data_IF_516408127099
#
_entry.id   IF_516408127099
#
_cell.length_a   1.000
_cell.length_b   1.000
_cell.length_c   1.000
_cell.angle_alpha   90.00
_cell.angle_beta   90.00
_cell.angle_gamma   90.00
#
_symmetry.space_group_name_H-M   'P 1'
#
loop_
_entity.id
_entity.type
_entity.pdbx_description
1 polymer ?
#
# COMPACT_ATOMS: atom_id res chain seq x y z
N UNK A 1 -12.64 -12.00 9.71
CA UNK A 1 -11.58 -12.42 8.46
C UNK A 1 -10.59 -13.33 9.17
N UNK A 2 -10.64 -14.27 8.74
CA UNK A 2 -10.25 -16.04 9.02
C UNK A 2 -8.42 -15.50 9.13
N UNK A 3 -7.38 -15.69 9.20
CA UNK A 3 -5.83 -15.67 9.08
C UNK A 3 -5.81 -16.86 8.15
N UNK A 4 -5.26 -16.49 6.50
CA UNK A 4 -4.99 -17.79 6.04
C UNK A 4 -3.44 -18.03 5.85
N UNK A 5 -3.10 -18.82 6.62
CA UNK A 5 -2.06 -19.32 6.70
C UNK A 5 -0.77 -20.18 5.58
N UNK A 6 -0.04 -19.39 5.36
CA UNK A 6 0.42 -20.24 4.12
C UNK A 6 2.01 -21.20 4.04
N UNK A 7 2.39 -22.03 4.09
CA UNK A 7 3.35 -22.82 4.26
C UNK A 7 3.92 -22.57 3.06
N UNK A 8 5.32 -21.98 3.11
CA UNK A 8 6.43 -21.89 2.20
C UNK A 8 7.58 -23.54 2.26
N UNK A 9 7.41 -23.50 1.24
CA UNK A 9 9.01 -24.83 0.99
C UNK A 9 10.05 -24.63 1.55
N UNK A 10 10.51 -25.48 2.16
CA UNK A 10 12.09 -25.07 2.97
C UNK A 10 11.68 -24.29 3.89
N UNK A 11 10.81 -24.13 4.54
CA UNK A 11 10.21 -23.55 5.88
C UNK A 11 11.10 -23.40 6.86
N UNK A 12 11.45 -24.90 7.21
CA UNK A 12 12.17 -25.21 8.74
C UNK A 12 13.53 -24.46 8.23
N UNK A 13 14.16 -24.66 7.51
CA UNK A 13 15.28 -24.40 7.07
C UNK A 13 15.77 -23.01 6.81
N UNK A 14 14.78 -21.89 5.81
CA UNK A 14 14.68 -21.05 5.90
C UNK A 14 14.42 -20.07 7.30
N UNK A 15 13.58 -20.60 8.00
CA UNK A 15 13.11 -19.69 9.37
C UNK A 15 14.40 -20.19 10.81
N UNK A 16 15.63 -21.34 10.53
CA UNK A 16 16.81 -21.18 11.09
C UNK A 16 17.59 -19.85 10.16
N UNK A 17 17.64 -20.10 9.36
CA UNK A 17 18.69 -19.13 8.67
C UNK A 17 18.60 -17.68 8.94
N UNK A 18 17.18 -17.30 9.12
CA UNK A 18 16.47 -16.08 9.55
C UNK A 18 17.17 -15.96 10.89
N UNK A 19 16.74 -16.86 11.81
CA UNK A 19 16.81 -16.33 13.14
C UNK A 19 18.65 -16.72 13.32
N UNK A 20 19.54 -17.14 12.37
CA UNK A 20 21.00 -16.94 13.11
C UNK A 20 20.90 -15.44 12.26
N UNK A 21 20.46 -14.25 11.81
CA UNK A 21 20.89 -13.38 11.15
C UNK A 21 20.66 -12.19 12.26
N UNK A 22 20.50 -12.38 13.45
CA UNK A 22 20.15 -11.86 14.72
C UNK A 22 19.16 -10.77 14.76
N UNK A 23 18.64 -9.68 15.76
CA UNK A 23 17.14 -9.62 15.73
C UNK A 23 17.04 -8.27 14.80
N UNK A 24 18.39 -7.46 15.17
CA UNK A 24 18.02 -6.20 13.65
C UNK A 24 18.20 -6.44 12.79
N UNK A 25 18.97 -7.34 11.80
CA UNK A 25 18.82 -8.29 10.42
C UNK A 25 17.74 -8.62 10.08
N UNK A 26 17.48 -9.67 10.93
CA UNK A 26 16.16 -10.09 10.74
C UNK A 26 14.99 -9.34 10.69
N UNK A 27 14.71 -7.90 11.71
CA UNK A 27 14.03 -7.20 11.29
C UNK A 27 13.74 -6.42 10.06
N UNK A 28 15.32 -6.21 9.25
CA UNK A 28 15.65 -5.26 8.22
C UNK A 28 15.18 -6.08 7.21
N UNK A 29 15.27 -7.54 7.00
CA UNK A 29 15.01 -8.26 6.04
C UNK A 29 13.15 -8.51 6.18
N UNK A 30 12.87 -8.93 7.42
CA UNK A 30 11.55 -8.93 7.19
C UNK A 30 10.89 -7.97 6.61
N UNK A 31 11.17 -6.59 6.97
CA UNK A 31 10.19 -5.07 6.57
C UNK A 31 10.23 -5.12 4.99
N UNK A 32 12.21 -5.59 4.41
CA UNK A 32 11.78 -5.62 2.59
C UNK A 32 11.30 -6.96 2.30
N UNK A 33 10.71 -7.79 2.86
CA UNK A 33 10.72 -8.96 2.36
C UNK A 33 8.97 -8.67 1.72
N UNK A 34 8.21 -8.01 3.21
CA UNK A 34 7.10 -7.41 3.22
C UNK A 34 6.59 -6.61 2.18
N UNK A 35 7.54 -5.50 2.22
CA UNK A 35 7.41 -4.22 1.09
C UNK A 35 7.48 -4.73 -0.24
N UNK A 36 8.67 -5.72 -0.76
CA UNK A 36 8.56 -6.27 -1.80
C UNK A 36 7.71 -7.06 -2.02
N UNK A 37 6.66 -8.03 -1.07
CA UNK A 37 5.75 -8.84 -1.33
C UNK A 37 4.27 -7.85 -1.63
N UNK A 38 4.22 -6.84 -0.79
CA UNK A 38 2.70 -6.26 -1.21
C UNK A 38 2.93 -5.30 -2.78
N UNK A 39 4.35 -4.84 -3.06
CA UNK A 39 4.23 -4.54 -4.98
C UNK A 39 3.16 -4.76 -5.55
N UNK A 40 2.91 -6.10 -5.85
CA UNK A 40 1.41 -6.47 -6.94
C UNK A 40 0.96 -6.11 -6.38
N UNK A 41 0.23 -6.73 -5.13
CA UNK A 41 -1.02 -6.10 -4.76
C UNK A 41 -1.54 -4.95 -4.69
N UNK A 42 -0.40 -3.80 -4.70
CA UNK A 42 -0.11 -2.18 -4.76
C UNK A 42 -0.61 -1.69 -6.30
N UNK A 43 0.32 -2.66 -6.77
CA UNK A 43 -0.21 -2.38 -8.84
C UNK A 43 -1.65 -2.40 -9.12
N UNK A 44 -2.05 -3.53 -8.38
CA UNK A 44 -3.26 -4.11 -8.76
C UNK A 44 -4.17 -3.17 -8.69
N UNK A 45 -4.38 -2.63 -6.71
CA UNK A 45 -5.37 -1.99 -6.62
C UNK A 45 -4.96 -0.82 -7.16
N UNK A 46 -4.20 -0.28 -7.80
CA UNK A 46 -3.92 1.20 -8.57
C UNK A 46 -4.38 0.87 -10.03
N UNK A 47 -4.51 -0.16 -10.42
CA UNK A 47 -5.03 -0.61 -12.09
C UNK A 47 -6.96 -0.40 -12.16
N UNK A 48 -7.63 -1.04 -10.45
CA UNK A 48 -8.73 -1.30 -10.36
C UNK A 48 -9.58 -0.12 -9.81
N UNK A 49 -8.74 0.88 -9.44
CA UNK A 49 -9.19 2.48 -9.29
C UNK A 49 -9.09 3.01 -10.34
N UNK A 50 -10.92 3.29 -10.39
CA UNK A 50 -11.30 4.35 -11.67
C UNK A 50 -10.39 5.80 -11.71
N UNK A 51 -9.39 6.02 -13.07
CA UNK A 51 -9.12 6.74 -13.50
C UNK A 51 -9.08 8.45 -13.38
N UNK A 52 -10.45 8.14 -13.37
CA UNK A 52 -11.13 9.83 -12.94
C UNK A 52 -11.06 10.40 -11.31
N UNK A 53 -10.61 9.33 -10.47
CA UNK A 53 -10.75 9.37 -9.61
C UNK A 53 -8.83 9.79 -8.99
N UNK A 54 -8.12 10.19 -9.61
CA UNK A 54 -6.57 10.19 -9.35
C UNK A 54 -5.87 10.56 -8.36
N UNK A 55 -6.76 11.47 -7.29
CA UNK A 55 -6.33 11.54 -5.97
C UNK A 55 -6.41 9.91 -4.82
N UNK A 56 -7.65 9.36 -5.17
CA UNK A 56 -7.83 7.79 -4.57
C UNK A 56 -6.74 6.94 -5.21
N UNK A 57 -6.17 6.72 -6.14
CA UNK A 57 -5.16 5.85 -6.79
C UNK A 57 -3.57 6.76 -6.51
N UNK A 58 -3.38 8.24 -5.99
CA UNK A 58 -2.37 8.85 -5.76
C UNK A 58 -2.26 8.70 -3.92
N UNK A 59 -3.38 7.84 -3.28
CA UNK A 59 -3.43 7.78 -1.70
C UNK A 59 -3.17 6.54 -1.14
N UNK A 60 -2.83 5.65 -2.51
CA UNK A 60 -3.08 4.66 -2.43
C UNK A 60 -1.23 3.74 -1.98
N UNK A 61 -1.25 3.21 -0.94
CA UNK A 61 0.17 2.76 -0.67
C UNK A 61 0.37 1.76 -0.04
N UNK A 62 1.81 1.05 -0.01
CA UNK A 62 2.26 0.29 0.93
C UNK A 62 3.05 0.67 2.32
N UNK A 63 2.65 -0.35 3.29
CA UNK A 63 3.37 -0.29 4.55
C UNK A 63 3.67 -1.28 5.39
N UNK A 64 4.70 -1.39 6.05
CA UNK A 64 4.73 -2.75 7.16
C UNK A 64 4.97 -1.99 8.66
N UNK A 65 4.31 -2.76 9.43
CA UNK A 65 3.79 -2.52 10.82
C UNK A 65 4.60 -3.88 11.53
N UNK A 66 5.63 -3.98 11.78
CA UNK A 66 6.61 -4.46 12.72
C UNK A 66 5.89 -5.24 14.05
N UNK A 67 5.25 -6.10 14.40
CA UNK A 67 5.20 -6.42 15.94
C UNK A 67 6.08 -6.65 16.80
N UNK A 68 6.92 -5.93 17.96
CA UNK A 68 7.62 -6.50 18.48
C UNK A 68 7.34 -7.30 19.81
N UNK A 69 6.48 -8.17 20.00
CA UNK A 69 6.25 -9.04 21.07
C UNK A 69 5.33 -10.16 20.24
N UNK A 70 5.48 -10.59 18.91
CA UNK A 70 4.70 -11.55 18.36
C UNK A 70 5.53 -11.93 16.92
N UNK A 71 7.32 -11.62 16.96
CA UNK A 71 7.89 -11.83 15.54
C UNK A 71 7.14 -11.86 14.88
N UNK A 72 6.45 -10.92 13.73
CA UNK A 72 6.11 -10.80 12.73
C UNK A 72 5.86 -9.50 12.23
N UNK A 73 5.86 -9.20 10.56
CA UNK A 73 5.68 -7.85 10.19
C UNK A 73 4.21 -8.13 9.60
N UNK A 74 3.63 -6.75 9.32
CA UNK A 74 2.67 -7.06 9.05
C UNK A 74 2.06 -6.06 7.67
N UNK A 75 2.44 -6.72 6.45
CA UNK A 75 1.71 -5.87 5.23
C UNK A 75 0.87 -5.21 4.82
N UNK A 76 0.52 -4.18 4.73
CA UNK A 76 -0.97 -3.43 4.53
C UNK A 76 -0.74 -2.62 3.67
N UNK A 77 -1.95 -2.72 2.74
CA UNK A 77 -2.13 -2.01 1.32
C UNK A 77 -3.35 -1.32 1.26
N UNK A 78 -3.27 -0.25 1.05
CA UNK A 78 -4.45 0.93 1.37
C UNK A 78 -4.27 2.35 1.40
N UNK A 79 -5.17 3.38 1.41
CA UNK A 79 -5.15 4.57 1.71
C UNK A 79 -4.62 5.09 2.20
N UNK A 80 -3.31 6.32 2.31
CA UNK A 80 -2.92 7.48 3.45
C UNK A 80 -3.23 7.91 3.30
N UNK A 81 -3.15 9.16 4.22
CA UNK A 81 -3.43 9.88 5.02
C UNK A 81 -2.67 11.38 4.06
N UNK A 82 -1.42 10.82 4.08
CA UNK A 82 -0.65 11.95 3.53
C UNK A 82 -0.02 11.18 1.98
N UNK A 83 -0.42 12.29 1.57
CA UNK A 83 -0.37 11.93 -0.22
C UNK A 83 0.20 12.81 -1.25
N UNK A 84 0.94 12.64 -2.30
CA UNK A 84 0.81 13.48 -3.32
C UNK A 84 0.12 13.55 -4.62
N UNK A 85 -0.31 14.12 -5.58
CA UNK A 85 -0.88 14.03 -6.58
C UNK A 85 -0.42 15.36 -7.60
N UNK A 86 -0.51 14.98 -8.99
CA UNK A 86 -0.31 15.60 -9.81
C UNK A 86 -1.75 15.74 -10.81
N UNK A 87 -2.77 16.95 -10.35
CA UNK A 87 -4.01 17.22 -10.72
C UNK A 87 -3.99 16.84 -12.49
N UNK A 88 -5.02 16.18 -13.01
CA UNK A 88 -5.80 16.06 -14.16
C UNK A 88 -7.08 16.67 -14.83
N UNK A 89 -7.07 17.07 -15.81
CA UNK A 89 -8.25 18.01 -16.81
C UNK A 89 -8.43 19.63 -15.81
N UNK A 90 -9.43 19.97 -15.29
CA UNK A 90 -8.91 20.98 -14.84
C UNK A 90 -7.96 21.67 -13.65
N UNK A 91 -7.13 20.27 -13.43
CA UNK A 91 -6.13 20.92 -12.15
C UNK A 91 -4.92 20.52 -13.20
N UNK A 92 -4.61 20.16 -14.43
CA UNK A 92 -3.47 19.68 -14.83
C UNK A 92 -2.63 20.35 -14.88
N UNK A 93 -1.48 19.92 -14.47
CA UNK A 93 -0.24 20.38 -14.06
C UNK A 93 -0.14 20.88 -13.16
N UNK A 94 -1.38 20.92 -11.98
CA UNK A 94 -1.21 21.56 -10.46
C UNK A 94 -0.50 20.37 -9.48
N UNK A 95 0.40 20.40 -8.74
CA UNK A 95 0.91 19.69 -7.96
C UNK A 95 0.75 19.82 -6.80
N UNK A 96 -0.72 19.12 -6.26
CA UNK A 96 -1.15 18.61 -4.79
C UNK A 96 -0.89 18.03 -3.72
N UNK A 97 -0.87 18.33 -2.92
CA UNK A 97 -0.61 17.90 -1.16
C UNK A 97 -1.38 17.93 -0.41
N UNK A 98 -2.23 16.41 0.11
CA UNK A 98 -2.90 16.25 1.06
C UNK A 98 -1.72 15.82 2.29
N UNK A 99 -2.59 16.11 3.69
CA UNK A 99 -2.16 15.66 5.00
C UNK A 99 -2.30 16.80 5.96
N UNK A 100 -0.76 16.85 6.75
CA UNK A 100 -0.60 17.32 8.04
C UNK A 100 0.63 17.44 8.57
N UNK A 101 1.03 18.46 9.44
CA UNK A 101 2.22 18.59 9.71
C UNK A 101 3.86 18.69 8.56
N UNK A 102 4.68 18.07 9.14
CA UNK A 102 6.09 18.64 8.40
C UNK A 102 6.52 17.69 7.26
N UNK A 103 5.83 16.43 6.46
CA UNK A 103 5.71 16.78 5.23
C UNK A 103 4.91 16.76 4.29
N UNK A 104 3.76 17.46 4.75
CA UNK A 104 2.94 18.91 3.83
C UNK A 104 3.78 19.95 3.70
N UNK A 105 3.94 20.28 5.18
CA UNK A 105 5.05 22.10 4.74
C UNK A 105 6.34 21.85 4.26
N UNK A 106 6.86 20.60 4.39
CA UNK A 106 8.17 20.88 3.29
C UNK A 106 7.57 20.46 1.75
N UNK A 107 6.57 19.78 1.10
CA UNK A 107 5.80 19.59 0.05
C UNK A 107 5.12 20.80 -0.40
N UNK A 108 4.84 21.85 0.10
CA UNK A 108 4.80 23.77 0.35
C UNK A 108 6.22 23.86 -0.45
N UNK A 109 6.79 24.30 0.94
CA UNK A 109 7.72 24.81 0.04
C UNK A 109 8.36 24.26 -0.80
N UNK A 110 8.19 23.07 -1.19
CA UNK A 110 8.59 22.51 -2.89
C UNK A 110 7.77 22.75 -3.84
N UNK A 111 6.69 24.22 -3.48
CA UNK A 111 5.51 24.40 -4.72
C UNK A 111 4.43 23.57 -4.69
N UNK A 112 4.26 22.48 -3.92
CA UNK A 112 2.64 22.18 -4.10
C UNK A 112 2.06 23.18 -3.23
N UNK A 113 0.68 22.90 -4.25
CA UNK A 113 -0.61 23.47 -3.82
C UNK A 113 -0.86 22.94 -2.47
N UNK A 114 -1.62 23.09 -1.35
CA UNK A 114 -2.48 22.37 -0.48
C UNK A 114 -4.30 21.65 -1.36
N UNK A 115 -4.73 20.42 -1.04
CA UNK A 115 -5.40 19.85 -1.62
C UNK A 115 -6.28 20.27 -0.59
N UNK A 116 -7.73 21.11 -1.15
CA UNK A 116 -8.69 21.22 -0.08
C UNK A 116 -10.01 21.00 -0.18
N UNK A 117 -9.53 19.87 -1.22
CA UNK A 117 -10.88 18.50 -1.36
C UNK A 117 -10.79 17.79 -0.85
N UNK A 118 -11.38 17.73 1.02
CA UNK A 118 -11.55 16.96 1.59
C UNK A 118 -10.93 15.78 1.40
N UNK A 119 -9.66 15.42 1.53
CA UNK A 119 -8.84 14.29 1.06
C UNK A 119 -9.04 13.05 1.95
N UNK A 120 -9.60 13.38 3.28
CA UNK A 120 -9.99 12.20 3.90
C UNK A 120 -10.95 11.04 3.62
N UNK A 121 -11.51 11.35 2.39
CA UNK A 121 -12.68 10.54 1.78
C UNK A 121 -11.64 9.81 1.56
N UNK A 122 -10.67 9.20 0.32
CA UNK A 122 -9.52 8.95 0.18
C UNK A 122 -8.82 8.07 1.34
N UNK A 123 -8.48 8.56 2.27
CA UNK A 123 -7.76 7.87 3.47
C UNK A 123 -8.85 6.67 4.06
N UNK A 124 -10.00 6.53 3.42
CA UNK A 124 -11.04 5.70 4.24
C UNK A 124 -11.56 4.44 3.29
N UNK A 125 -10.19 3.98 2.39
CA UNK A 125 -10.56 3.08 1.49
C UNK A 125 -12.28 3.09 1.20
N UNK A 126 -12.47 4.02 0.45
CA UNK A 126 -13.83 4.07 -0.57
C UNK A 126 -13.96 3.69 -1.43
N UNK A 127 -14.71 3.21 -2.42
CA UNK A 127 -14.99 2.91 -3.49
C UNK A 127 -15.97 4.19 -4.02
N UNK A 128 -15.11 4.74 -5.13
CA UNK A 128 -16.05 5.63 -6.00
C UNK A 128 -16.07 5.51 -7.20
N UNK A 129 -17.67 5.92 -7.52
CA UNK A 129 -18.01 5.31 -8.90
C UNK A 129 -18.48 6.99 -9.70
N UNK A 130 -19.19 6.86 -10.65
CA UNK A 130 -19.40 8.00 -11.70
C UNK A 130 -21.38 8.11 -11.43
N UNK A 131 -21.95 9.05 -11.00
CA UNK A 131 -23.47 9.11 -11.34
C UNK A 131 -23.95 9.64 -12.87
N UNK A 132 -25.21 9.41 -12.90
CA UNK A 132 -26.00 9.55 -14.32
C UNK A 132 -25.45 10.89 -14.74
N UNK A 133 -24.66 11.81 -14.03
CA UNK A 133 -24.51 13.66 -14.63
C UNK A 133 -22.79 13.49 -15.13
N UNK A 134 -22.17 12.02 -15.42
CA UNK A 134 -20.67 12.39 -14.50
C UNK A 134 -19.71 12.55 -13.98
N UNK A 135 -20.69 12.60 -12.91
CA UNK A 135 -19.56 13.14 -11.32
C UNK A 135 -19.34 12.09 -10.54
N UNK A 136 -18.21 12.30 -9.96
CA UNK A 136 -17.41 11.24 -8.93
C UNK A 136 -18.32 11.28 -7.62
N UNK A 137 -18.80 10.36 -7.25
CA UNK A 137 -19.45 9.93 -6.27
C UNK A 137 -18.91 8.95 -5.25
N UNK A 138 -19.25 8.98 -3.82
CA UNK A 138 -19.28 7.79 -3.58
C UNK A 138 -20.00 6.68 -3.72
N UNK A 139 -19.91 5.24 -3.86
CA UNK A 139 -20.54 4.30 -4.22
C UNK A 139 -20.90 3.93 -2.42
N UNK A 140 -22.54 3.13 -2.74
CA UNK A 140 -22.75 2.78 -1.51
C UNK A 140 -21.68 1.07 -1.39
N UNK A 141 -21.34 0.79 0.04
CA UNK A 141 -20.91 -0.68 0.16
C UNK A 141 -18.97 -0.94 0.68
N UNK A 142 -18.61 -2.19 0.42
CA UNK A 142 -17.17 -2.08 0.96
C UNK A 142 -16.06 -1.50 -0.45
N UNK A 143 -15.08 -1.66 -0.13
CA UNK A 143 -13.72 -1.25 -1.30
C UNK A 143 -13.99 -2.16 -2.17
N UNK A 144 -14.51 -2.58 -2.90
CA UNK A 144 -14.51 -3.79 -3.68
C UNK A 144 -13.37 -3.93 -4.75
N UNK A 145 -12.13 -2.95 -4.89
CA UNK A 145 -11.21 -2.64 -5.41
C UNK A 145 -9.85 -3.04 -4.45
N UNK A 146 -9.97 -3.58 -3.26
CA UNK A 146 -9.05 -3.90 -2.55
C UNK A 146 -9.21 -5.01 -2.59
N UNK A 147 -10.50 -5.82 -2.20
CA UNK A 147 -10.77 -7.25 -2.14
C UNK A 147 -10.09 -8.00 -3.29
N UNK A 148 -10.73 -7.64 -4.94
CA UNK A 148 -10.06 -7.66 -6.26
C UNK A 148 -8.70 -7.90 -5.83
N UNK A 149 -7.96 -6.87 -5.35
CA UNK A 149 -6.41 -7.08 -6.11
C UNK A 149 -5.87 -7.72 -5.15
N UNK A 150 -6.92 -8.17 -3.83
CA UNK A 150 -5.95 -8.94 -2.97
C UNK A 150 -6.18 -10.49 -3.59
N UNK A 151 -7.50 -10.59 -4.20
CA UNK A 151 -7.82 -12.19 -4.71
C UNK A 151 -6.76 -12.11 -5.66
N UNK A 152 -6.76 -11.26 -6.96
CA UNK A 152 -5.70 -11.61 -8.21
C UNK A 152 -4.60 -11.71 -7.78
N UNK A 153 -3.86 -11.00 -6.65
CA UNK A 153 -2.31 -11.14 -6.09
C UNK A 153 -1.54 -11.78 -4.72
N UNK A 154 -2.54 -12.50 -4.56
CA UNK A 154 -2.65 -12.80 -3.34
C UNK A 154 -0.97 -13.93 -3.29
N UNK A 155 -1.71 -14.56 -4.10
CA UNK A 155 -0.04 -15.63 -4.35
C UNK A 155 1.07 -15.16 -5.19
N UNK A 156 1.22 -13.99 -5.83
CA UNK A 156 2.25 -13.40 -6.15
C UNK A 156 3.01 -12.40 -4.88
N UNK A 157 2.20 -12.15 -4.52
CA UNK A 157 2.52 -11.74 -2.91
C UNK A 157 3.21 -12.75 -1.98
N UNK A 158 2.85 -13.34 -1.96
CA UNK A 158 3.49 -14.85 -1.31
C UNK A 158 5.03 -15.03 -1.51
N UNK A 159 4.73 -15.36 -2.84
CA UNK A 159 5.95 -15.72 -3.86
C UNK A 159 6.36 -14.66 -3.77
N UNK A 160 6.74 -13.79 -3.85
CA UNK A 160 7.79 -12.00 -3.75
C UNK A 160 8.41 -11.83 -1.85
N UNK A 161 7.36 -12.10 -1.16
CA UNK A 161 7.84 -12.11 0.01
C UNK A 161 8.84 -13.36 0.36
N UNK A 162 8.79 -14.78 0.22
CA UNK A 162 9.46 -15.47 -0.04
C UNK A 162 10.95 -15.82 -0.74
N UNK A 163 11.16 -15.11 -1.97
CA UNK A 163 11.85 -15.15 -2.68
C UNK A 163 12.93 -13.86 -1.86
N UNK A 164 12.33 -12.50 -1.60
CA UNK A 164 13.04 -11.86 -0.90
C UNK A 164 13.70 -12.25 0.18
N UNK A 165 12.69 -13.11 0.93
CA UNK A 165 13.87 -13.75 2.50
C UNK A 165 14.51 -14.59 1.84
N UNK A 166 14.52 -15.92 0.91
CA UNK A 166 15.67 -16.62 0.75
C UNK A 166 16.81 -15.53 0.27
N UNK A 167 16.64 -14.57 -0.69
CA UNK A 167 17.28 -13.68 -1.32
C UNK A 167 18.72 -13.08 -0.01
N UNK A 168 17.90 -13.13 1.40
CA UNK A 168 18.63 -12.24 2.44
C UNK A 168 19.81 -13.46 3.52
N UNK A 169 19.37 -14.62 3.18
CA UNK A 169 20.05 -15.54 3.98
C UNK A 169 20.77 -16.84 2.62
N UNK A 170 20.38 -16.66 1.21
CA UNK A 170 21.39 -16.89 0.54
C UNK A 170 22.85 -16.39 1.07
N UNK A 171 24.16 -16.96 0.98
CA UNK A 171 25.48 -17.10 1.38
C UNK A 171 25.93 -16.35 0.05
#
# INVERSE_FOLDING_TARGET
MAAETIRLEGQKELANQLRALGGSRLRRAAIAAVQQGMKPLLQSAKRLVPVSSGRLRASLGAGVQVRRRKDGAIGRVGPRRDFRFTGKGRLKGKKLVSGSGKQRDKALAKGYAQDRTNPSMYARGIELGVDKSGRVRRKAGPARFMIRALESQKQAAIDAVAAELRSRVAP
#
